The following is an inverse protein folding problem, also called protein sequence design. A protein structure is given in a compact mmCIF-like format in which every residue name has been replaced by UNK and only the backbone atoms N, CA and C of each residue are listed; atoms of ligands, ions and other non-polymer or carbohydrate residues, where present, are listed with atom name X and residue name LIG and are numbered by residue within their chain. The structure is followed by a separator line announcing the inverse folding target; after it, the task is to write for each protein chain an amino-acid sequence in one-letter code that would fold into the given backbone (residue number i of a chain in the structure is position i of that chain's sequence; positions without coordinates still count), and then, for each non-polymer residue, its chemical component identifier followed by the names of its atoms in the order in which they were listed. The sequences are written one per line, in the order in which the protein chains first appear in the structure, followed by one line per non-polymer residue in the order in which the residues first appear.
data_IF_574415234426
#
_entry.id   IF_574415234426
#
_cell.length_a   1.000
_cell.length_b   1.000
_cell.length_c   1.000
_cell.angle_alpha   90.00
_cell.angle_beta   90.00
_cell.angle_gamma   90.00
#
_symmetry.space_group_name_H-M   'P 1'
#
loop_
_entity.id
_entity.type
_entity.pdbx_description
1 polymer ?
#
# COMPACT_ATOMS: atom_id res chain seq x y z
N UNK A 1 35.60 -42.19 -41.70
CA UNK A 1 35.38 -40.49 -41.70
C UNK A 1 34.01 -40.13 -40.99
N UNK A 2 32.85 -40.87 -41.01
CA UNK A 2 32.03 -40.81 -39.76
C UNK A 2 32.25 -41.15 -38.31
N UNK A 3 32.93 -41.77 -37.97
CA UNK A 3 33.59 -42.29 -36.69
C UNK A 3 34.07 -40.95 -35.88
N UNK A 4 35.01 -40.48 -36.95
CA UNK A 4 36.38 -39.51 -36.37
C UNK A 4 35.14 -38.31 -35.73
N UNK A 5 34.13 -38.16 -37.11
CA UNK A 5 33.36 -36.80 -37.00
C UNK A 5 33.07 -36.45 -35.73
N UNK A 6 32.22 -38.25 -35.27
CA UNK A 6 31.30 -37.94 -34.20
C UNK A 6 32.56 -37.94 -32.70
N UNK A 7 33.89 -38.49 -32.90
CA UNK A 7 34.59 -38.49 -31.59
C UNK A 7 35.11 -37.05 -31.75
N UNK A 8 35.07 -35.99 -32.44
CA UNK A 8 35.02 -34.81 -32.75
C UNK A 8 33.84 -33.97 -32.17
N UNK A 9 32.96 -34.10 -32.00
CA UNK A 9 31.29 -33.95 -31.97
C UNK A 9 31.23 -34.22 -29.94
N UNK A 10 31.80 -35.10 -29.66
CA UNK A 10 32.07 -35.76 -28.31
C UNK A 10 32.63 -34.81 -27.80
N UNK A 11 34.25 -34.03 -27.98
CA UNK A 11 35.22 -34.04 -27.60
C UNK A 11 34.50 -32.19 -27.48
N UNK A 12 33.90 -31.89 -28.06
CA UNK A 12 33.53 -30.21 -28.22
C UNK A 12 32.61 -30.35 -26.97
N UNK A 13 31.83 -31.31 -26.56
CA UNK A 13 30.50 -30.79 -25.58
C UNK A 13 31.25 -31.26 -24.46
N UNK A 14 32.47 -31.94 -23.95
CA UNK A 14 32.79 -31.77 -22.70
C UNK A 14 33.58 -30.35 -22.21
N UNK A 15 33.81 -29.48 -23.24
CA UNK A 15 34.67 -28.21 -22.98
C UNK A 15 33.59 -27.05 -22.43
N UNK A 16 32.08 -26.98 -22.19
CA UNK A 16 31.96 -26.02 -21.36
C UNK A 16 31.74 -26.11 -19.81
N UNK A 17 32.87 -26.76 -19.17
CA UNK A 17 32.87 -26.39 -17.88
C UNK A 17 33.57 -24.87 -17.76
N UNK A 18 32.75 -24.24 -16.90
CA UNK A 18 32.77 -22.64 -17.12
C UNK A 18 33.29 -23.05 -15.39
N UNK A 19 34.69 -22.94 -15.78
CA UNK A 19 35.42 -22.64 -14.12
C UNK A 19 34.62 -21.24 -13.37
N UNK A 20 34.40 -21.60 -12.36
CA UNK A 20 33.43 -20.64 -11.35
C UNK A 20 35.01 -19.58 -10.73
N UNK A 21 35.41 -18.98 -11.58
CA UNK A 21 36.45 -17.96 -10.93
C UNK A 21 35.19 -17.11 -10.10
N UNK A 22 36.22 -16.59 -8.91
CA UNK A 22 35.48 -15.22 -8.04
C UNK A 22 36.62 -14.16 -8.68
N UNK A 23 36.08 -13.01 -8.39
CA UNK A 23 37.11 -12.13 -8.32
C UNK A 23 37.06 -11.77 -7.23
N UNK A 24 38.75 -11.42 -7.10
CA UNK A 24 39.55 -11.45 -5.53
C UNK A 24 40.67 -10.18 -5.89
N UNK A 25 40.23 -9.10 -6.72
CA UNK A 25 40.43 -7.99 -6.77
C UNK A 25 40.43 -6.92 -5.64
N UNK A 26 41.21 -6.07 -4.96
CA UNK A 26 41.25 -5.15 -3.62
C UNK A 26 40.31 -4.19 -4.51
N UNK A 27 39.60 -4.06 -5.77
CA UNK A 27 39.36 -2.64 -6.34
C UNK A 27 37.85 -3.44 -6.30
N UNK A 28 37.36 -4.08 -5.92
CA UNK A 28 35.90 -4.53 -6.46
C UNK A 28 34.78 -3.69 -5.80
N UNK A 29 34.14 -3.60 -7.03
CA UNK A 29 32.92 -2.16 -6.64
C UNK A 29 32.11 -3.09 -7.48
N UNK A 30 30.89 -3.08 -6.86
CA UNK A 30 29.16 -3.04 -7.33
C UNK A 30 28.68 -1.88 -7.84
N UNK A 31 27.71 -2.59 -9.05
CA UNK A 31 27.01 -1.46 -9.61
C UNK A 31 25.51 -1.12 -8.99
N UNK A 32 25.06 -0.03 -8.63
CA UNK A 32 23.39 -0.23 -8.05
C UNK A 32 22.62 0.86 -9.42
N UNK A 33 21.47 0.22 -9.22
CA UNK A 33 20.16 0.71 -10.20
C UNK A 33 20.04 2.08 -9.79
N UNK A 34 20.36 2.53 -8.21
CA UNK A 34 20.17 3.55 -7.40
C UNK A 34 21.10 3.74 -6.34
N UNK A 35 21.29 5.07 -6.03
CA UNK A 35 22.05 5.50 -4.73
C UNK A 35 21.63 5.25 -3.47
N UNK A 36 19.96 6.05 -4.04
CA UNK A 36 18.97 6.33 -3.06
C UNK A 36 17.54 5.28 -3.35
N UNK A 37 17.33 4.40 -2.10
CA UNK A 37 15.69 4.10 -2.48
C UNK A 37 14.98 4.97 -1.73
N UNK A 38 14.28 5.94 -2.75
CA UNK A 38 13.05 6.33 -1.90
C UNK A 38 12.24 5.92 -1.70
N UNK A 39 11.14 5.84 -0.28
CA UNK A 39 10.06 5.57 -0.29
C UNK A 39 8.96 7.41 -0.20
N UNK A 40 8.36 7.11 -1.11
CA UNK A 40 7.14 8.18 -1.22
C UNK A 40 6.31 8.18 -0.02
N UNK A 41 5.65 8.81 0.62
CA UNK A 41 4.57 9.21 1.65
C UNK A 41 4.09 7.80 2.09
N UNK A 42 4.12 7.00 3.22
CA UNK A 42 4.07 5.97 3.78
C UNK A 42 3.25 6.44 4.67
N UNK A 43 1.93 5.96 4.98
CA UNK A 43 1.29 5.89 6.02
C UNK A 43 1.88 5.41 7.88
N UNK A 44 1.78 6.00 8.51
CA UNK A 44 2.94 5.51 9.44
C UNK A 44 1.65 4.59 9.99
N UNK A 45 2.50 3.22 10.92
CA UNK A 45 1.86 1.99 11.34
C UNK A 45 1.36 1.25 9.83
N UNK A 46 1.34 1.81 8.68
CA UNK A 46 1.49 0.66 7.82
C UNK A 46 2.98 0.25 6.93
N UNK A 47 3.16 -1.24 6.91
CA UNK A 47 4.37 -1.13 5.87
C UNK A 47 4.14 -0.87 4.48
N UNK A 48 5.32 -0.11 4.02
CA UNK A 48 5.58 0.75 2.81
C UNK A 48 4.88 -0.42 1.64
N UNK A 49 4.67 -0.27 0.48
CA UNK A 49 5.56 -0.94 -0.89
C UNK A 49 6.48 -1.93 -0.88
N UNK A 50 6.70 -2.20 -1.52
CA UNK A 50 8.27 -2.81 -1.59
C UNK A 50 8.71 -2.21 -2.20
N UNK A 51 10.41 -1.21 -2.53
CA UNK A 51 11.24 -0.66 -3.04
C UNK A 51 11.95 -2.05 -3.95
N UNK A 52 12.46 -1.76 -5.17
CA UNK A 52 13.22 -2.89 -5.75
C UNK A 52 15.21 -1.68 -5.57
N UNK A 53 15.98 -2.42 -5.37
CA UNK A 53 17.24 -2.27 -5.28
C UNK A 53 17.58 -3.64 -6.47
N UNK A 54 18.43 -2.87 -7.32
CA UNK A 54 19.39 -3.88 -8.17
C UNK A 54 20.90 -3.50 -8.06
N UNK A 55 21.53 -5.21 -7.84
CA UNK A 55 23.04 -4.34 -7.31
C UNK A 55 23.39 -5.83 -8.72
N UNK A 56 24.40 -5.08 -8.88
CA UNK A 56 25.01 -5.62 -10.32
C UNK A 56 26.40 -6.14 -10.10
N UNK A 57 26.64 -7.24 -10.32
CA UNK A 57 28.24 -7.60 -10.70
C UNK A 57 29.34 -7.33 -12.10
N UNK A 58 29.67 -6.25 -12.16
CA UNK A 58 30.65 -5.50 -13.61
C UNK A 58 31.39 -6.33 -14.19
N UNK A 59 31.38 -7.20 -13.09
CA UNK A 59 32.95 -8.64 -13.33
C UNK A 59 32.88 -9.38 -14.42
N UNK A 60 33.78 -10.25 -14.97
CA UNK A 60 33.62 -11.19 -15.82
C UNK A 60 33.77 -12.60 -15.25
N UNK A 61 34.35 -12.41 -13.70
CA UNK A 61 34.19 -13.66 -12.71
C UNK A 61 33.14 -13.58 -11.44
N UNK A 62 32.42 -13.94 -10.84
CA UNK A 62 31.95 -14.06 -9.87
C UNK A 62 32.06 -13.41 -8.40
N UNK A 63 31.41 -12.65 -8.10
CA UNK A 63 31.45 -11.72 -7.40
C UNK A 63 30.67 -12.14 -5.73
N UNK A 64 31.19 -12.11 -4.46
CA UNK A 64 31.14 -12.08 -2.62
C UNK A 64 30.83 -11.11 -2.22
N UNK A 65 29.20 -10.64 -2.12
CA UNK A 65 29.09 -9.64 -0.85
C UNK A 65 29.16 -10.65 0.28
N UNK A 66 30.21 -9.90 1.04
CA UNK A 66 30.62 -10.77 2.71
C UNK A 66 29.93 -10.51 3.45
N UNK A 67 29.40 -9.35 3.32
CA UNK A 67 27.91 -9.25 4.63
C UNK A 67 27.87 -8.05 3.81
N UNK A 68 26.29 -7.63 3.54
CA UNK A 68 25.14 -6.62 3.44
C UNK A 68 23.99 -6.89 4.58
N UNK A 69 24.05 -5.19 4.87
CA UNK A 69 23.35 -5.21 6.34
C UNK A 69 22.48 -3.91 6.10
N UNK A 70 21.62 -3.72 7.00
CA UNK A 70 21.28 -2.26 7.66
C UNK A 70 21.98 -1.41 8.28
N UNK A 71 22.51 -0.24 8.20
CA UNK A 71 23.26 0.57 9.14
C UNK A 71 22.94 0.27 10.73
N UNK A 72 21.66 0.74 10.88
CA UNK A 72 21.18 0.83 11.56
C UNK A 72 20.42 -0.66 12.67
N UNK A 73 20.95 -1.91 11.70
CA UNK A 73 21.01 -2.89 12.23
C UNK A 73 19.63 -3.36 12.90
N UNK A 74 19.79 -4.06 13.89
CA UNK A 74 18.17 -4.38 15.15
C UNK A 74 17.16 -3.47 14.77
N UNK A 75 17.59 -1.85 15.18
CA UNK A 75 16.90 -0.84 15.60
C UNK A 75 16.40 -0.27 14.22
N UNK A 76 16.45 -0.76 13.26
CA UNK A 76 16.12 -0.37 11.51
C UNK A 76 14.88 -0.48 11.68
N UNK A 77 14.07 0.27 10.67
CA UNK A 77 12.44 0.43 10.69
C UNK A 77 12.56 -0.34 9.00
N UNK A 78 13.42 -0.39 8.27
CA UNK A 78 13.54 -1.10 7.06
C UNK A 78 13.66 -2.93 7.27
N UNK A 79 13.35 -3.40 6.41
CA UNK A 79 13.38 -5.22 6.49
C UNK A 79 14.36 -4.95 4.84
N UNK A 80 15.14 -5.66 4.74
CA UNK A 80 15.41 -6.38 3.37
C UNK A 80 14.66 -7.64 2.87
N UNK A 81 14.70 -7.68 1.69
CA UNK A 81 14.50 -9.07 0.99
C UNK A 81 15.26 -9.53 0.17
N UNK A 82 16.63 -10.45 0.30
CA UNK A 82 17.90 -10.49 -0.25
C UNK A 82 17.83 -11.63 -1.54
N UNK A 83 17.24 -11.94 -2.16
CA UNK A 83 17.41 -12.68 -3.37
C UNK A 83 16.40 -13.45 -2.57
N UNK A 84 15.18 -13.57 -2.26
CA UNK A 84 14.19 -14.70 -1.40
C UNK A 84 14.53 -14.87 -0.10
N UNK A 85 15.60 -13.86 0.46
CA UNK A 85 15.74 -14.72 1.89
C UNK A 85 15.40 -13.28 2.87
N UNK A 86 14.08 -13.00 3.67
CA UNK A 86 14.08 -11.73 4.56
C UNK A 86 14.82 -12.18 5.65
N UNK A 87 15.54 -10.65 5.88
CA UNK A 87 16.41 -10.52 7.28
C UNK A 87 17.09 -8.50 7.46
N UNK A 88 18.00 -8.57 8.17
CA UNK A 88 18.24 -7.02 7.99
C UNK A 88 20.00 -7.28 8.03
N UNK A 89 20.36 -8.44 7.99
CA UNK A 89 22.03 -8.91 7.72
C UNK A 89 21.93 -10.16 6.77
N UNK A 90 22.83 -10.26 5.86
CA UNK A 90 23.00 -11.65 5.19
C UNK A 90 24.46 -11.56 4.56
N UNK A 91 25.08 -12.57 4.46
CA UNK A 91 26.68 -12.95 4.01
C UNK A 91 26.88 -13.88 3.60
N UNK A 92 28.03 -13.69 2.81
CA UNK A 92 28.37 -14.40 1.84
C UNK A 92 27.48 -15.16 0.14
N UNK A 93 27.23 -13.99 0.00
CA UNK A 93 25.93 -13.47 -0.92
C UNK A 93 26.69 -13.50 -2.35
N UNK A 94 26.76 -14.42 -3.82
CA UNK A 94 27.08 -14.67 -4.27
C UNK A 94 26.40 -14.11 -5.65
N UNK A 95 27.48 -13.64 -6.89
CA UNK A 95 26.63 -13.00 -7.87
C UNK A 95 27.62 -13.11 -9.26
N UNK A 96 26.75 -14.20 -9.88
CA UNK A 96 27.37 -14.29 -11.09
C UNK A 96 28.10 -13.64 -12.03
N UNK A 97 28.85 -13.55 -12.97
CA UNK A 97 29.56 -12.62 -13.89
C UNK A 97 29.34 -11.80 -14.26
N UNK A 98 28.70 -10.75 -14.90
CA UNK A 98 28.13 -9.69 -15.48
C UNK A 98 26.38 -9.89 -14.96
N UNK A 99 26.22 -10.51 -13.93
CA UNK A 99 24.56 -10.46 -13.61
C UNK A 99 24.39 -9.70 -12.19
N UNK A 100 23.04 -10.11 -11.77
CA UNK A 100 22.25 -9.31 -11.11
C UNK A 100 21.50 -9.96 -9.77
N UNK A 101 21.60 -9.45 -8.55
CA UNK A 101 20.72 -9.90 -7.58
C UNK A 101 19.42 -8.65 -7.90
N UNK A 102 18.66 -8.87 -7.13
CA UNK A 102 17.38 -8.15 -6.24
C UNK A 102 17.24 -8.10 -4.93
N UNK A 103 17.58 -7.22 -4.62
CA UNK A 103 16.87 -6.53 -2.80
C UNK A 103 15.95 -5.89 -2.77
N UNK A 104 15.01 -6.92 -2.14
CA UNK A 104 13.36 -5.86 -1.58
C UNK A 104 13.77 -5.19 -0.45
N UNK A 105 12.44 -3.96 -0.62
CA UNK A 105 13.12 -3.27 0.64
C UNK A 105 11.63 -2.71 0.98
N UNK A 106 11.74 -2.63 1.94
CA UNK A 106 10.41 -2.11 3.33
C UNK A 106 10.17 -1.32 4.11
N UNK A 107 9.44 -0.41 4.58
CA UNK A 107 9.84 0.08 5.59
C UNK A 107 8.03 0.56 6.55
N UNK A 108 8.20 0.21 7.91
CA UNK A 108 7.40 0.40 8.98
C UNK A 108 7.81 2.05 9.84
N UNK A 109 7.09 3.01 9.53
CA UNK A 109 7.03 4.09 10.28
C UNK A 109 6.17 4.02 11.36
N UNK A 110 6.87 4.52 12.72
CA UNK A 110 5.95 4.28 14.12
C UNK A 110 5.63 5.68 14.02
N UNK A 111 3.82 5.73 14.45
CA UNK A 111 3.06 7.14 14.74
C UNK A 111 3.41 8.18 15.79
N UNK A 112 4.20 7.20 16.73
CA UNK A 112 4.06 7.69 18.31
C UNK A 112 5.54 8.38 18.19
N UNK A 113 6.47 9.06 17.03
CA UNK A 113 7.25 9.84 16.86
C UNK A 113 6.48 11.18 16.73
N UNK A 114 6.70 12.27 18.27
CA UNK A 114 6.03 13.72 18.08
C UNK A 114 6.94 14.65 17.18
N UNK A 115 8.02 14.01 16.64
CA UNK A 115 8.77 15.28 15.34
C UNK A 115 8.06 15.21 14.23
N UNK A 116 7.46 16.26 13.61
CA UNK A 116 7.36 16.68 12.09
C UNK A 116 8.29 17.31 11.34
N UNK A 117 8.72 17.10 10.49
CA UNK A 117 8.28 15.88 9.61
C UNK A 117 8.64 14.03 9.78
N UNK A 118 8.15 13.45 9.50
CA UNK A 118 8.43 12.03 9.77
C UNK A 118 9.30 11.38 9.25
N UNK A 119 10.24 11.76 9.29
CA UNK A 119 11.42 11.62 8.34
C UNK A 119 11.90 10.01 8.83
N UNK A 120 12.10 8.48 8.33
CA UNK A 120 13.10 7.66 8.58
C UNK A 120 14.67 7.71 7.45
N UNK A 121 15.51 7.40 7.94
CA UNK A 121 16.29 7.24 6.94
C UNK A 121 17.45 5.65 7.17
N UNK A 122 18.08 5.28 7.00
CA UNK A 122 19.13 3.88 6.94
C UNK A 122 19.77 4.05 5.99
N UNK A 123 21.25 3.02 5.78
CA UNK A 123 21.83 2.50 4.51
C UNK A 123 21.56 1.45 4.87
N UNK A 124 21.98 0.92 3.39
CA UNK A 124 22.33 -0.71 3.16
C UNK A 124 23.34 -0.56 3.04
N UNK A 125 24.51 -1.32 4.01
CA UNK A 125 25.98 -1.28 3.88
C UNK A 125 26.18 -2.98 3.05
N UNK A 126 27.31 -3.00 2.36
CA UNK A 126 27.84 -3.81 0.92
C UNK A 126 29.24 -3.77 1.63
N UNK A 127 29.63 -4.92 1.94
CA UNK A 127 31.00 -5.31 2.09
C UNK A 127 31.48 -6.30 1.26
N UNK A 128 32.44 -5.67 0.13
CA UNK A 128 33.31 -7.07 -1.01
C UNK A 128 34.58 -6.71 -1.02
N UNK A 129 35.23 -7.73 -1.42
CA UNK A 129 36.50 -7.57 -0.90
C UNK A 129 37.08 -6.71 -0.47
N UNK A 130 37.17 -6.01 0.65
CA UNK A 130 37.40 -4.85 1.62
C UNK A 130 36.96 -4.01 1.41
N UNK A 131 35.93 -3.38 0.14
CA UNK A 131 35.39 -1.94 -0.24
C UNK A 131 34.33 -2.36 0.78
N UNK A 132 33.64 -1.29 1.44
CA UNK A 132 32.35 -0.82 1.82
C UNK A 132 31.63 0.53 1.02
N UNK A 133 30.57 0.17 0.53
CA UNK A 133 29.34 0.40 -0.41
C UNK A 133 28.38 0.70 0.77
N UNK A 134 28.09 1.96 0.24
CA UNK A 134 26.43 1.82 0.78
C UNK A 134 25.46 2.39 -0.01
N UNK A 135 23.94 1.97 -0.06
CA UNK A 135 22.73 2.68 -0.90
C UNK A 135 21.95 3.30 0.17
N UNK A 136 21.57 4.51 0.17
CA UNK A 136 21.01 5.23 1.18
C UNK A 136 19.37 4.96 1.34
N UNK A 137 18.67 4.90 2.15
CA UNK A 137 16.71 4.53 2.48
C UNK A 137 16.40 5.49 2.91
N UNK A 138 15.36 6.52 2.35
CA UNK A 138 14.73 7.50 2.52
C UNK A 138 13.50 7.28 2.71
N UNK A 139 12.42 7.00 3.60
CA UNK A 139 11.05 7.45 3.53
C UNK A 139 10.65 8.33 4.67
N UNK A 140 9.26 8.60 3.37
CA UNK A 140 8.49 10.19 4.69
C UNK A 140 7.04 9.76 5.05
N UNK A 141 7.10 9.74 6.02
CA UNK A 141 5.43 9.33 7.06
C UNK A 141 4.56 10.52 7.10
N UNK A 142 3.30 10.18 6.96
CA UNK A 142 1.97 10.70 6.97
C UNK A 142 1.16 10.55 7.91
N UNK A 143 1.43 10.93 9.19
CA UNK A 143 0.05 10.52 10.36
C UNK A 143 -0.86 11.19 9.21
N UNK A 144 -1.50 9.96 10.20
CA UNK A 144 -3.15 9.44 9.89
C UNK A 144 -3.90 9.05 11.01
N UNK A 145 -5.81 9.39 10.96
CA UNK A 145 -6.69 8.27 11.48
C UNK A 145 -7.02 6.92 10.99
N UNK A 146 -6.71 6.41 12.18
CA UNK A 146 -6.84 4.76 11.47
C UNK A 146 -7.86 4.33 12.22
N UNK A 147 -8.78 3.36 11.54
CA UNK A 147 -9.93 3.05 11.56
C UNK A 147 -9.83 1.43 11.23
N UNK A 148 -9.58 1.09 12.28
CA UNK A 148 -9.06 -1.10 12.63
C UNK A 148 -10.13 -1.88 12.49
N UNK A 149 -10.48 -3.04 11.62
CA UNK A 149 -11.36 -3.75 12.25
C UNK A 149 -11.87 -4.25 13.61
N UNK A 150 -12.74 -4.41 14.03
CA UNK A 150 -12.55 -4.96 16.20
C UNK A 150 -13.49 -6.42 15.77
N UNK A 151 -14.68 -6.21 14.59
CA UNK A 151 -15.61 -7.31 14.63
C UNK A 151 -15.82 -7.93 13.53
N UNK A 152 -15.82 -9.20 13.76
CA UNK A 152 -15.91 -10.16 12.77
C UNK A 152 -17.73 -10.96 12.89
N UNK A 153 -18.34 -11.08 12.10
CA UNK A 153 -19.48 -11.88 12.13
C UNK A 153 -19.40 -12.70 10.88
N UNK A 154 -19.72 -14.21 10.92
CA UNK A 154 -19.35 -15.19 9.79
C UNK A 154 -20.63 -14.36 8.39
N UNK A 155 -19.98 -14.25 7.36
CA UNK A 155 -20.92 -14.07 6.36
C UNK A 155 -21.00 -12.04 6.08
N UNK A 156 -20.33 -11.48 7.00
CA UNK A 156 -20.09 -10.44 6.84
C UNK A 156 -18.57 -9.90 6.55
N UNK A 157 -18.07 -8.85 6.03
CA UNK A 157 -16.43 -8.08 5.91
C UNK A 157 -16.17 -8.00 7.41
N UNK A 158 -15.30 -8.20 7.55
CA UNK A 158 -14.36 -7.92 8.79
C UNK A 158 -14.78 -6.34 8.78
N UNK A 159 -15.20 -5.55 10.22
CA UNK A 159 -15.93 -4.45 10.52
C UNK A 159 -15.09 -3.58 11.34
N UNK A 160 -15.33 -2.18 12.21
CA UNK A 160 -15.22 -1.47 13.10
C UNK A 160 -16.36 -0.85 12.71
N UNK A 161 -16.74 0.12 14.09
CA UNK A 161 -18.36 0.61 13.73
C UNK A 161 -17.34 2.20 14.63
N UNK A 162 -18.37 3.28 13.45
CA UNK A 162 -17.95 4.27 14.07
C UNK A 162 -18.04 5.16 15.27
N UNK A 163 -18.91 4.82 16.21
CA UNK A 163 -19.04 4.71 17.31
C UNK A 163 -17.82 4.53 18.24
N UNK A 164 -17.26 3.81 17.84
CA UNK A 164 -16.22 3.26 18.33
C UNK A 164 -14.55 4.08 19.07
N UNK A 165 -14.31 4.90 17.31
CA UNK A 165 -13.85 6.33 17.70
C UNK A 165 -14.53 7.76 17.96
N UNK A 166 -15.57 7.75 18.70
CA UNK A 166 -16.06 8.79 19.04
C UNK A 166 -16.06 8.79 20.87
N UNK A 167 -16.03 10.24 21.32
CA UNK A 167 -16.21 9.83 22.87
C UNK A 167 -17.53 9.84 23.76
N UNK A 168 -17.84 8.83 24.30
CA UNK A 168 -19.33 8.95 25.00
C UNK A 168 -19.76 9.95 25.54
N UNK A 169 -20.78 10.35 26.06
CA UNK A 169 -22.11 9.66 25.43
C UNK A 169 -22.89 9.46 23.66
N UNK A 170 -23.03 8.79 23.47
CA UNK A 170 -23.48 8.61 22.26
C UNK A 170 -24.92 8.71 22.13
N UNK A 171 -25.22 10.11 21.60
CA UNK A 171 -27.11 10.26 20.62
C UNK A 171 -27.63 9.56 19.70
N UNK A 172 -28.82 9.57 19.92
CA UNK A 172 -29.30 8.76 18.73
C UNK A 172 -29.16 10.28 17.57
N UNK A 173 -28.94 9.79 16.39
CA UNK A 173 -29.42 10.98 15.36
C UNK A 173 -27.58 11.64 15.79
N UNK A 174 -26.52 11.48 16.56
CA UNK A 174 -25.33 11.86 16.48
C UNK A 174 -24.50 12.06 15.33
N UNK A 175 -24.01 13.17 14.63
CA UNK A 175 -22.83 13.57 13.67
C UNK A 175 -21.61 13.65 14.12
N UNK A 176 -20.60 12.31 13.54
CA UNK A 176 -19.31 12.64 13.38
C UNK A 176 -18.93 13.43 11.89
N UNK A 177 -18.08 14.37 12.58
CA UNK A 177 -17.27 14.63 11.83
C UNK A 177 -16.20 14.68 11.09
N UNK A 178 -15.52 14.78 10.21
CA UNK A 178 -14.23 14.48 9.26
C UNK A 178 -13.98 15.79 9.05
N UNK A 179 -12.28 16.20 9.15
CA UNK A 179 -12.12 17.44 8.90
C UNK A 179 -10.97 17.32 7.91
N UNK A 180 -10.09 18.10 7.16
CA UNK A 180 -8.84 18.11 6.49
C UNK A 180 -7.64 18.09 7.05
N UNK A 181 -7.57 17.91 8.43
CA UNK A 181 -6.24 18.34 9.49
C UNK A 181 -5.32 17.03 8.90
N UNK A 182 -5.97 15.34 9.05
CA UNK A 182 -5.28 14.80 8.65
C UNK A 182 -5.85 13.55 8.25
N UNK A 183 -4.95 12.83 7.02
CA UNK A 183 -6.52 11.28 5.87
C UNK A 183 -6.80 10.75 7.35
N UNK A 184 -7.83 10.18 7.12
CA UNK A 184 -8.01 9.12 7.59
C UNK A 184 -8.16 7.97 6.37
N UNK A 185 -7.54 6.88 7.27
CA UNK A 185 -7.33 5.54 6.72
C UNK A 185 -8.10 4.31 7.27
N UNK A 186 -9.27 3.77 6.28
CA UNK A 186 -9.70 2.51 7.13
C UNK A 186 -9.30 1.26 6.35
N UNK A 187 -9.19 0.32 7.42
CA UNK A 187 -8.83 -1.08 7.18
C UNK A 187 -10.14 -2.41 7.48
N UNK A 188 -10.60 -2.77 6.51
CA UNK A 188 -11.73 -3.76 6.15
C UNK A 188 -12.78 -2.84 6.35
N UNK A 189 -14.05 -2.93 7.11
CA UNK A 189 -15.24 -1.96 6.70
C UNK A 189 -14.99 -1.18 7.95
N UNK A 190 -15.59 0.25 7.73
CA UNK A 190 -16.16 1.33 8.88
C UNK A 190 -17.44 1.17 8.50
N UNK A 191 -18.05 0.69 9.46
CA UNK A 191 -19.39 0.80 9.75
C UNK A 191 -19.76 2.20 10.28
N UNK A 192 -20.51 3.14 9.61
CA UNK A 192 -21.46 3.91 10.21
C UNK A 192 -22.87 3.62 10.83
N UNK A 193 -22.65 3.84 12.31
CA UNK A 193 -23.73 2.81 12.97
C UNK A 193 -25.25 3.52 12.76
N UNK A 194 -26.44 2.61 12.93
CA UNK A 194 -27.50 3.15 12.77
C UNK A 194 -28.25 4.88 13.73
N UNK A 195 -28.44 5.48 12.87
CA UNK A 195 -28.89 6.26 13.37
C UNK A 195 -27.50 8.11 13.50
N UNK A 196 -26.27 7.20 13.15
CA UNK A 196 -25.00 8.24 13.09
C UNK A 196 -25.42 8.87 11.57
N UNK A 197 -24.94 10.24 11.63
CA UNK A 197 -24.02 10.92 10.17
C UNK A 197 -23.27 10.73 9.93
N UNK A 198 -22.44 10.47 9.46
CA UNK A 198 -21.11 10.57 9.15
C UNK A 198 -20.37 11.85 8.00
N UNK A 199 -20.17 12.92 8.34
CA UNK A 199 -20.11 14.41 7.71
C UNK A 199 -18.79 14.41 7.78
N UNK A 200 -18.37 14.52 6.13
CA UNK A 200 -16.78 14.82 5.87
C UNK A 200 -16.83 15.96 4.87
N UNK A 201 -15.67 17.27 5.67
CA UNK A 201 -15.67 18.22 4.96
C UNK A 201 -14.63 18.36 4.43
N UNK A 202 -15.14 19.52 3.15
CA UNK A 202 -14.03 20.06 1.90
C UNK A 202 -12.18 19.43 2.21
N UNK A 203 -11.94 18.93 1.43
CA UNK A 203 -10.22 18.70 1.26
C UNK A 203 -9.96 17.44 1.99
N UNK A 204 -11.02 16.82 2.66
CA UNK A 204 -10.64 15.63 3.47
C UNK A 204 -10.40 13.98 2.51
N UNK A 205 -8.61 13.61 2.70
CA UNK A 205 -8.53 12.50 2.25
C UNK A 205 -9.03 11.42 2.90
N UNK A 206 -9.48 10.38 2.26
CA UNK A 206 -10.27 8.97 2.75
C UNK A 206 -9.70 8.32 1.88
N UNK A 207 -8.50 7.28 2.81
CA UNK A 207 -7.54 6.06 1.93
C UNK A 207 -8.47 4.43 2.60
N UNK A 208 -8.46 4.18 1.52
CA UNK A 208 -8.83 2.62 2.28
C UNK A 208 -7.43 1.94 1.74
N UNK A 209 -7.78 0.69 2.47
CA UNK A 209 -6.47 -0.15 2.63
C UNK A 209 -7.29 -1.65 2.09
N UNK A 210 -6.44 -2.12 0.75
CA UNK A 210 -6.51 -3.53 0.80
C UNK A 210 -8.36 -3.97 0.67
N UNK A 211 -9.15 -4.30 0.03
CA UNK A 211 -10.63 -4.67 0.05
C UNK A 211 -11.38 -4.01 1.49
N UNK A 212 -10.84 -3.33 1.53
CA UNK A 212 -11.58 -2.15 2.73
C UNK A 212 -12.93 -1.56 1.84
N UNK A 213 -13.72 -0.98 2.23
CA UNK A 213 -14.68 -0.25 2.30
C UNK A 213 -15.45 0.78 3.63
N UNK A 214 -16.39 1.84 2.89
CA UNK A 214 -17.28 2.49 3.88
C UNK A 214 -18.69 2.09 4.13
N UNK A 215 -19.10 1.25 4.96
CA UNK A 215 -20.00 0.87 5.34
C UNK A 215 -21.67 1.85 5.93
N UNK A 216 -22.38 2.85 5.09
CA UNK A 216 -23.36 3.52 5.51
C UNK A 216 -24.77 2.26 5.66
N UNK A 217 -25.30 2.04 7.23
CA UNK A 217 -25.55 0.94 7.72
C UNK A 217 -27.22 1.85 7.66
N UNK A 218 -28.06 0.76 7.91
CA UNK A 218 -29.64 0.84 8.25
C UNK A 218 -29.73 1.83 8.79
N UNK A 219 -30.90 3.23 8.55
CA UNK A 219 -30.50 4.45 9.05
C UNK A 219 -29.92 5.57 9.36
N UNK A 220 -28.87 5.40 9.43
CA UNK A 220 -27.36 6.32 9.02
C UNK A 220 -27.66 6.92 7.63
N UNK A 221 -26.59 7.77 7.82
CA UNK A 221 -26.33 8.45 6.66
C UNK A 221 -24.90 9.26 6.80
N UNK A 222 -24.66 9.45 5.17
CA UNK A 222 -23.63 10.53 4.57
C UNK A 222 -23.36 11.43 3.97
N UNK A 223 -22.68 12.42 4.74
CA UNK A 223 -22.69 13.82 4.38
C UNK A 223 -21.59 14.71 3.79
N UNK A 224 -21.09 14.49 2.52
CA UNK A 224 -20.06 14.72 2.34
C UNK A 224 -19.84 16.14 1.83
N UNK A 225 -19.76 16.86 1.59
CA UNK A 225 -18.97 18.26 1.85
C UNK A 225 -18.06 19.01 0.96
N UNK A 226 -17.66 18.58 0.00
CA UNK A 226 -16.45 19.15 -0.77
C UNK A 226 -17.04 20.50 -1.25
N UNK A 227 -16.25 21.41 -1.87
CA UNK A 227 -16.47 22.16 -2.47
C UNK A 227 -15.17 22.57 -3.99
N UNK A 228 -15.75 23.21 -5.17
CA UNK A 228 -14.61 23.41 -5.78
C UNK A 228 -13.48 23.45 -6.05
N UNK A 229 -12.11 22.81 -6.03
CA UNK A 229 -10.87 22.81 -5.62
C UNK A 229 -10.20 22.42 -4.58
N UNK A 230 -11.74 21.91 -3.73
CA UNK A 230 -10.96 21.63 -2.85
C UNK A 230 -12.04 20.30 -2.20
N UNK A 231 -12.27 19.26 -3.24
CA UNK A 231 -12.90 18.31 -3.05
C UNK A 231 -12.66 17.11 -1.87
N UNK A 232 -13.68 16.36 -1.46
CA UNK A 232 -13.06 15.30 -0.68
C UNK A 232 -12.96 14.09 -2.18
N UNK A 233 -12.07 13.55 -1.38
CA UNK A 233 -11.18 12.17 -1.78
C UNK A 233 -11.24 10.60 -1.23
N UNK A 234 -12.04 9.82 -1.95
CA UNK A 234 -11.94 8.67 -1.53
C UNK A 234 -10.44 8.10 -2.49
N UNK A 235 -9.98 6.97 -2.02
CA UNK A 235 -8.83 6.56 -2.94
C UNK A 235 -8.62 5.54 -2.45
N UNK A 236 -7.49 4.20 -3.10
CA UNK A 236 -6.66 3.45 -2.51
C UNK A 236 -5.30 4.06 -1.43
N UNK A 237 -4.87 3.25 -0.61
CA UNK A 237 -3.71 3.65 0.67
C UNK A 237 -2.39 3.55 -0.26
N UNK A 238 -2.90 2.94 -1.66
CA UNK A 238 -1.00 3.29 -2.39
C UNK A 238 -1.23 4.38 -2.97
N UNK A 239 -0.27 5.13 -1.85
CA UNK A 239 -0.33 6.62 -2.88
C UNK A 239 0.95 6.58 -4.18
N UNK A 240 1.95 5.81 -4.48
CA UNK A 240 2.64 5.53 -5.25
C UNK A 240 2.52 5.51 -6.47
N UNK A 241 2.81 6.13 -7.64
CA UNK A 241 2.26 6.99 -8.94
C UNK A 241 1.96 5.96 -10.01
N UNK A 242 2.23 4.58 -9.70
CA UNK A 242 1.85 3.59 -10.43
C UNK A 242 0.13 3.39 -9.88
N UNK A 243 -0.21 3.28 -8.87
CA UNK A 243 -1.50 2.82 -8.40
C UNK A 243 -2.46 4.09 -8.15
N UNK A 244 -2.08 5.81 -8.70
CA UNK A 244 -2.28 6.60 -8.83
C UNK A 244 -4.26 6.55 -9.15
N UNK A 245 -3.94 5.92 -10.70
CA UNK A 245 -5.01 5.94 -11.33
C UNK A 245 -5.72 4.28 -11.34
N UNK A 246 -5.12 3.15 -10.94
CA UNK A 246 -5.49 2.09 -11.00
C UNK A 246 -6.98 1.60 -9.70
N UNK A 247 -7.53 1.07 -10.47
CA UNK A 247 -8.98 0.17 -9.96
C UNK A 247 -8.45 -1.05 -9.36
N UNK A 248 -9.68 -1.22 -8.30
CA UNK A 248 -9.78 -2.80 -7.64
C UNK A 248 -8.68 -2.91 -6.60
N UNK A 249 -8.25 -1.31 -5.62
CA UNK A 249 -7.46 -1.48 -4.81
C UNK A 249 -8.13 -1.67 -3.44
N UNK A 250 -8.84 -0.81 -3.19
CA UNK A 250 -10.45 -1.27 -2.41
C UNK A 250 -11.47 -1.44 -2.61
N UNK A 251 -12.68 -1.94 -1.87
CA UNK A 251 -14.33 -2.25 -2.40
C UNK A 251 -15.13 -1.23 -2.69
N UNK A 252 -15.51 -0.62 -1.76
CA UNK A 252 -16.62 0.23 -2.21
C UNK A 252 -16.84 1.41 -1.11
N UNK A 253 -17.72 1.93 -1.58
CA UNK A 253 -18.85 2.82 -0.17
C UNK A 253 -20.22 2.72 -0.81
N UNK A 254 -20.41 1.99 0.54
CA UNK A 254 -21.78 0.97 0.89
C UNK A 254 -22.77 1.27 1.39
N UNK A 255 -23.86 2.10 0.59
CA UNK A 255 -24.64 2.78 1.53
C UNK A 255 -26.26 1.01 1.13
N UNK A 256 -26.41 1.10 2.57
CA UNK A 256 -26.79 0.06 2.68
C UNK A 256 -28.51 0.37 3.57
N UNK A 257 -29.61 0.70 2.65
CA UNK A 257 -30.73 1.11 3.85
C UNK A 257 -30.64 2.13 4.33
N UNK A 258 -29.63 3.01 4.06
CA UNK A 258 -28.88 4.79 4.62
C UNK A 258 -30.39 5.44 4.82
N UNK A 259 -29.75 6.28 5.56
CA UNK A 259 -30.90 7.79 5.49
C UNK A 259 -30.52 8.46 4.47
N UNK A 260 -30.83 9.41 4.52
CA UNK A 260 -30.83 11.24 3.24
C UNK A 260 -29.33 11.21 3.21
N UNK A 261 -28.33 10.41 2.05
CA UNK A 261 -27.07 10.97 2.22
C UNK A 261 -26.64 11.88 1.06
N UNK A 262 -26.23 12.52 1.28
CA UNK A 262 -25.51 13.39 0.24
C UNK A 262 -24.36 14.07 0.24
N UNK A 263 -23.64 13.83 -1.57
CA UNK A 263 -22.20 13.69 -2.00
C UNK A 263 -22.16 14.61 -2.93
N UNK A 264 -21.39 15.81 -2.59
CA UNK A 264 -21.20 16.74 -3.09
C UNK A 264 -19.66 17.08 -3.39
N UNK A 265 -19.10 17.64 -4.69
CA UNK A 265 -17.71 17.68 -4.84
C UNK A 265 -17.01 16.78 -4.26
N UNK A 266 -17.39 15.53 -4.82
CA UNK A 266 -16.04 14.14 -4.30
C UNK A 266 -15.55 13.47 -5.62
N UNK A 267 -14.21 13.21 -5.48
CA UNK A 267 -13.21 12.31 -6.17
C UNK A 267 -13.59 10.72 -5.59
N UNK A 268 -13.96 10.21 -6.03
CA UNK A 268 -14.35 8.35 -5.82
C UNK A 268 -13.40 7.73 -6.87
N UNK A 269 -11.76 7.07 -6.54
CA UNK A 269 -11.10 6.38 -7.26
C UNK A 269 -10.21 5.58 -7.11
N UNK A 270 -10.11 4.36 -7.61
CA UNK A 270 -9.39 2.94 -7.62
C UNK A 270 -10.24 1.51 -6.85
N UNK A 271 -11.85 1.98 -6.46
CA UNK A 271 -12.19 1.16 -6.00
C UNK A 271 -12.32 -0.17 -6.77
N UNK A 272 -13.36 -1.08 -6.24
CA UNK A 272 -13.62 -1.82 -7.20
C UNK A 272 -15.41 -1.52 -7.76
N UNK A 273 -15.70 -0.64 -6.82
CA UNK A 273 -16.83 -0.04 -7.14
C UNK A 273 -17.24 0.95 -6.37
N UNK A 274 -17.48 2.16 -6.96
CA UNK A 274 -17.31 3.86 -6.42
C UNK A 274 -18.37 3.84 -5.51
N UNK A 275 -19.32 3.64 -5.51
CA UNK A 275 -20.67 3.94 -4.79
C UNK A 275 -22.06 3.01 -5.32
N UNK A 276 -22.52 2.00 -4.45
CA UNK A 276 -23.27 1.11 -4.34
C UNK A 276 -23.92 1.75 -3.47
N UNK A 277 -25.33 1.79 -3.88
CA UNK A 277 -26.59 1.79 -2.93
C UNK A 277 -27.75 0.43 -3.35
N UNK A 278 -27.84 0.35 -2.13
CA UNK A 278 -28.60 -0.84 -1.57
C UNK A 278 -30.03 -0.90 -0.91
N UNK A 279 -31.37 -1.26 -1.36
CA UNK A 279 -32.41 -1.43 -0.66
C UNK A 279 -32.81 -2.55 -0.24
N UNK A 280 -32.93 -3.19 1.12
CA UNK A 280 -33.57 -4.89 1.08
C UNK A 280 -34.91 -4.82 0.39
N UNK A 281 -35.17 -5.58 -0.61
CA UNK A 281 -36.18 -5.65 -0.78
C UNK A 281 -37.71 -6.30 -0.10
N UNK A 282 -37.33 -6.50 1.18
CA UNK A 282 -38.26 -7.37 2.28
C UNK A 282 -39.14 -6.61 2.85
N UNK A 283 -39.15 -5.59 3.33
CA UNK A 283 -40.24 -4.34 3.74
C UNK A 283 -40.17 -3.03 3.37
N UNK A 284 -41.57 -2.94 2.54
CA UNK A 284 -42.38 -1.87 2.51
C UNK A 284 -41.27 -0.80 1.03
N UNK A 285 -42.06 -0.77 -0.03
CA UNK A 285 -41.66 0.31 -0.83
C UNK A 285 -41.74 1.89 -0.89
N UNK A 286 -42.35 1.95 0.51
CA UNK A 286 -42.37 3.25 0.69
C UNK A 286 -41.42 3.86 1.47
N UNK A 287 -40.69 3.13 2.18
CA UNK A 287 -39.37 3.98 2.50
C UNK A 287 -38.04 4.21 1.94
N UNK A 288 -38.39 3.89 0.73
CA UNK A 288 -36.75 4.41 -0.51
C UNK A 288 -36.99 5.84 -0.83
N UNK A 289 -38.52 6.32 -1.24
CA UNK A 289 -38.57 7.47 -1.42
C UNK A 289 -38.08 8.39 -0.77
N UNK A 290 -38.64 7.98 0.33
CA UNK A 290 -37.89 9.63 1.67
C UNK A 290 -36.51 9.48 1.72
N UNK A 291 -35.75 8.84 1.38
CA UNK A 291 -34.20 9.04 1.68
C UNK A 291 -33.09 8.88 0.26
N UNK A 292 -33.91 9.56 -0.39
CA UNK A 292 -32.84 9.41 -1.56
C UNK A 292 -31.00 9.96 -1.16
N UNK A 293 -30.26 8.90 -1.95
CA UNK A 293 -28.89 9.62 -2.27
C UNK A 293 -29.17 10.58 -3.05
N UNK A 294 -27.83 12.14 -2.74
CA UNK A 294 -28.54 13.05 -4.04
C UNK A 294 -26.44 13.13 -3.97
N UNK A 295 -26.59 13.19 -5.20
CA UNK A 295 -25.21 12.78 -5.90
C UNK A 295 -24.91 14.18 -6.67
N UNK A 296 -23.73 15.47 -6.65
CA UNK A 296 -23.51 16.68 -7.32
C UNK A 296 -22.08 16.46 -7.34
N UNK A 297 -21.82 17.15 -8.89
CA UNK A 297 -20.58 17.56 -8.93
C UNK A 297 -19.15 16.47 -8.13
N UNK A 298 -19.44 15.29 -8.58
CA UNK A 298 -18.54 14.07 -8.11
C UNK A 298 -18.21 13.04 -9.54
N UNK A 299 -17.30 12.81 -9.18
CA UNK A 299 -16.46 12.06 -10.57
C UNK A 299 -16.21 10.94 -9.79
N UNK A 300 -16.48 9.78 -10.61
CA UNK A 300 -15.94 8.30 -10.28
C UNK A 300 -14.75 8.02 -11.13
N UNK A 301 -13.78 6.98 -10.75
CA UNK A 301 -12.71 6.81 -11.51
C UNK A 301 -12.66 4.82 -11.19
N UNK A 302 -13.61 4.24 -10.38
CA UNK A 302 -13.28 3.12 -10.31
C UNK A 302 -13.97 2.08 -11.21
N UNK A 303 -13.54 0.37 -11.31
CA UNK A 303 -13.50 -0.30 -12.18
C UNK A 303 -14.57 -0.66 -12.50
N UNK A 304 -16.07 -0.50 -11.76
CA UNK A 304 -17.45 -0.45 -11.56
C UNK A 304 -17.70 0.85 -11.00
N UNK A 305 -18.38 1.97 -11.87
CA UNK A 305 -18.50 3.45 -11.63
C UNK A 305 -19.31 3.51 -10.67
N UNK A 306 -20.77 4.07 -10.80
CA UNK A 306 -22.00 3.95 -9.87
C UNK A 306 -22.60 2.57 -10.14
N UNK A 307 -22.65 2.07 -9.16
CA UNK A 307 -23.29 0.92 -9.38
C UNK A 307 -24.59 0.87 -8.49
N UNK A 308 -25.94 0.25 -9.46
CA UNK A 308 -27.56 0.34 -8.66
C UNK A 308 -28.00 -0.79 -8.82
N UNK A 309 -28.31 -1.87 -8.01
CA UNK A 309 -28.68 -3.02 -7.81
C UNK A 309 -30.46 -3.34 -8.72
N UNK A 310 -30.88 -3.29 -9.57
CA UNK A 310 -32.16 -3.14 -10.03
C UNK A 310 -32.95 -3.76 -8.80
N UNK A 311 -33.62 -3.25 -8.02
CA UNK A 311 -34.76 -4.22 -7.27
C UNK A 311 -36.26 -4.43 -8.54
#
# INVERSE_FOLDING_TARGET
MKQLLIFALIYVSFSSCRKNSFYEGGDAKLEFSTDTVFFDTVFTSLGSSTERLVIFNPYSENLVIQELRLAKGKDSKFRLNVDGIAGKSHEGIEIPANDSIFVFVEVTIDPNRSDAPLVESDSILLQTNGNLQDVDLVAWGQDAYYYRPTTLIPGLPVFSRLSSYTEPPYFFGDTVEWFNDKPHVIYGYLLVDTTFTLKIHAGTQVHFYNNSGLWVGPGSALSVRGEKENEVVFQGSRLEDYFQDRPGQWDRIWINEGGRSVIQHAIIKNGFVGLQCEAWPFNEPLVYAENPVVIQNTHSHSKHGWYRPFG
#
